data_IF_988683550690
#
_entry.id   IF_988683550690
#
_cell.length_a   1.000
_cell.length_b   1.000
_cell.length_c   1.000
_cell.angle_alpha   90.00
_cell.angle_beta   90.00
_cell.angle_gamma   90.00
#
_symmetry.space_group_name_H-M   'P 1'
#
loop_
_entity.id
_entity.type
_entity.pdbx_description
1 polymer ?
#
# COMPACT_ATOMS: atom_id res chain seq x y z
N UNK A 1 -44.37 -42.88 -6.18
CA UNK A 1 -43.10 -42.61 -5.53
C UNK A 1 -42.62 -41.25 -5.56
N UNK A 2 -42.14 -40.58 -4.93
CA UNK A 2 -41.57 -38.92 -4.72
C UNK A 2 -40.36 -39.05 -4.17
N UNK A 3 -39.91 -38.77 -5.11
CA UNK A 3 -38.42 -38.37 -5.50
C UNK A 3 -38.04 -37.36 -4.24
N UNK A 4 -38.03 -37.46 -2.87
CA UNK A 4 -37.49 -36.12 -2.02
C UNK A 4 -36.15 -35.45 -2.44
N UNK A 5 -35.92 -34.73 -2.77
CA UNK A 5 -34.88 -34.05 -3.11
C UNK A 5 -33.92 -33.52 -2.01
N UNK A 6 -33.25 -34.36 -1.31
CA UNK A 6 -32.10 -34.12 0.15
C UNK A 6 -31.76 -32.40 -0.37
N UNK A 7 -31.93 -31.37 0.66
CA UNK A 7 -31.55 -30.19 0.88
C UNK A 7 -29.79 -30.76 1.23
N UNK A 8 -29.24 -30.45 0.11
CA UNK A 8 -27.01 -30.59 0.36
C UNK A 8 -27.02 -29.25 1.27
N UNK A 9 -26.97 -30.03 2.82
CA UNK A 9 -26.65 -29.00 4.13
C UNK A 9 -25.07 -28.31 3.23
N UNK A 10 -25.09 -26.80 3.24
CA UNK A 10 -24.14 -26.39 2.40
C UNK A 10 -23.40 -25.93 3.59
N UNK A 11 -22.21 -27.24 3.58
CA UNK A 11 -21.03 -26.50 4.77
C UNK A 11 -20.36 -25.53 4.29
N UNK A 12 -20.89 -24.18 5.64
CA UNK A 12 -20.54 -22.67 5.35
C UNK A 12 -18.96 -22.98 5.96
N UNK A 13 -17.84 -22.31 5.37
CA UNK A 13 -16.82 -22.51 5.19
C UNK A 13 -16.28 -21.67 6.62
N UNK A 14 -15.64 -21.67 7.42
CA UNK A 14 -15.36 -21.12 8.85
C UNK A 14 -14.77 -19.40 8.54
N UNK A 15 -14.34 -19.45 7.24
CA UNK A 15 -13.74 -18.21 6.94
C UNK A 15 -14.86 -17.61 6.15
N UNK A 16 -15.91 -17.92 5.78
CA UNK A 16 -16.99 -17.06 4.95
C UNK A 16 -17.22 -16.50 6.45
N UNK A 17 -17.74 -17.53 7.36
CA UNK A 17 -18.37 -16.96 8.54
C UNK A 17 -17.41 -16.01 9.48
N UNK A 18 -16.96 -16.23 9.61
CA UNK A 18 -15.79 -15.24 10.30
C UNK A 18 -15.79 -13.90 9.38
N UNK A 19 -15.73 -13.92 7.84
CA UNK A 19 -15.84 -12.59 7.50
C UNK A 19 -17.16 -12.19 7.38
N UNK A 20 -18.41 -12.51 7.42
CA UNK A 20 -19.45 -12.08 7.44
C UNK A 20 -20.19 -11.73 8.71
N UNK A 21 -19.92 -12.55 9.89
CA UNK A 21 -19.71 -11.61 10.98
C UNK A 21 -19.18 -10.05 10.95
N UNK A 22 -17.77 -10.09 10.53
CA UNK A 22 -16.86 -8.83 10.42
C UNK A 22 -17.72 -7.64 9.77
N UNK A 23 -18.70 -8.33 8.85
CA UNK A 23 -20.01 -6.95 8.08
C UNK A 23 -20.88 -7.14 8.82
N UNK A 24 -21.74 -7.72 9.63
CA UNK A 24 -22.72 -7.63 10.22
C UNK A 24 -22.47 -7.23 11.41
N UNK A 25 -21.62 -7.22 12.23
CA UNK A 25 -20.71 -6.21 12.99
C UNK A 25 -20.94 -5.13 12.92
N UNK A 26 -21.00 -4.19 11.30
CA UNK A 26 -20.55 -3.02 10.85
C UNK A 26 -19.33 -2.81 10.88
N UNK A 27 -17.90 -3.60 11.61
CA UNK A 27 -17.20 -3.04 11.12
C UNK A 27 -16.33 -2.89 9.79
N UNK A 28 -16.66 -4.29 9.22
CA UNK A 28 -16.42 -3.58 7.85
C UNK A 28 -16.70 -2.48 7.34
N UNK A 29 -18.01 -1.98 7.24
CA UNK A 29 -18.62 -1.08 6.52
C UNK A 29 -18.62 0.24 6.92
N UNK A 30 -18.05 0.71 8.57
CA UNK A 30 -17.64 1.48 9.31
C UNK A 30 -16.43 2.14 9.00
N UNK A 31 -15.66 1.02 8.91
CA UNK A 31 -14.04 0.90 8.16
C UNK A 31 -14.31 1.96 6.71
N UNK A 32 -15.04 1.30 5.76
CA UNK A 32 -15.10 1.64 4.42
C UNK A 32 -16.00 3.18 4.26
N UNK A 33 -16.70 3.37 5.01
CA UNK A 33 -17.58 4.94 4.93
C UNK A 33 -16.68 5.86 6.13
N UNK A 34 -16.06 5.68 6.87
CA UNK A 34 -15.46 6.56 7.15
C UNK A 34 -13.80 6.93 6.77
N UNK A 35 -13.42 5.84 5.89
CA UNK A 35 -12.41 6.10 4.90
C UNK A 35 -12.65 6.94 4.16
N UNK A 36 -14.31 6.99 3.20
CA UNK A 36 -14.38 7.84 2.04
C UNK A 36 -15.13 8.98 2.67
N UNK A 37 -15.68 9.35 4.09
CA UNK A 37 -15.96 10.72 4.49
C UNK A 37 -14.54 11.15 4.80
N UNK A 38 -13.48 10.78 5.46
CA UNK A 38 -12.27 11.37 5.38
C UNK A 38 -11.87 11.73 4.66
N UNK A 39 -12.17 11.51 3.28
CA UNK A 39 -11.56 11.76 2.04
C UNK A 39 -12.46 13.06 1.65
N UNK A 40 -14.19 13.01 1.82
CA UNK A 40 -14.43 14.14 1.32
C UNK A 40 -14.63 15.27 2.04
N UNK A 41 -14.31 14.72 3.68
CA UNK A 41 -14.14 16.07 4.18
C UNK A 41 -12.73 16.73 3.90
N UNK A 42 -11.73 15.53 3.87
CA UNK A 42 -10.56 16.69 3.79
C UNK A 42 -10.50 17.06 1.72
N UNK A 43 -11.24 16.51 1.00
CA UNK A 43 -11.62 17.58 -0.21
C UNK A 43 -12.36 18.98 -0.25
N UNK A 44 -13.31 19.18 0.55
CA UNK A 44 -13.70 20.02 1.19
C UNK A 44 -12.70 20.88 1.38
N UNK A 45 -12.24 20.57 2.90
CA UNK A 45 -10.87 21.22 3.60
C UNK A 45 -10.14 21.88 2.31
N UNK A 46 -9.83 21.26 1.03
CA UNK A 46 -8.87 21.36 0.25
C UNK A 46 -9.33 22.65 -0.44
N UNK A 47 -10.41 22.23 -1.16
CA UNK A 47 -10.94 23.44 -2.30
C UNK A 47 -11.33 24.97 -1.54
N UNK A 48 -11.58 25.06 -0.09
CA UNK A 48 -11.82 26.02 0.79
C UNK A 48 -10.36 26.82 0.54
N UNK A 49 -9.41 25.84 1.13
CA UNK A 49 -7.78 26.77 1.07
C UNK A 49 -7.47 26.86 0.40
N UNK A 50 -7.33 26.42 -0.93
CA UNK A 50 -6.82 26.21 -2.49
C UNK A 50 -6.53 28.05 -2.61
N UNK A 51 -7.48 28.63 -2.77
CA UNK A 51 -7.39 30.10 -2.61
C UNK A 51 -6.54 31.14 -1.79
N UNK A 52 -6.32 30.10 -0.63
CA UNK A 52 -5.37 30.68 0.63
C UNK A 52 -4.09 31.10 0.44
N UNK A 53 -3.73 32.52 1.06
CA UNK A 53 -2.36 32.79 0.74
C UNK A 53 -1.23 31.86 1.30
N UNK A 54 -1.65 30.85 2.62
CA UNK A 54 -0.77 30.52 3.51
C UNK A 54 -1.18 29.11 3.06
N UNK A 55 -0.03 28.40 2.97
CA UNK A 55 -0.04 26.68 2.91
C UNK A 55 -0.09 25.84 3.77
N UNK A 56 0.12 26.51 4.90
CA UNK A 56 -0.17 26.00 6.40
C UNK A 56 -1.80 26.24 7.06
N UNK A 57 -2.18 25.66 7.50
CA UNK A 57 -3.37 25.74 8.15
C UNK A 57 -3.78 25.10 9.44
N UNK A 58 -3.52 26.01 10.60
CA UNK A 58 -3.52 25.18 12.03
C UNK A 58 -5.14 25.63 12.45
N UNK A 59 -5.82 24.23 12.64
CA UNK A 59 -6.92 24.63 13.24
C UNK A 59 -6.13 23.26 15.23
N UNK A 60 -6.15 24.84 15.95
CA UNK A 60 -5.17 24.75 17.10
C UNK A 60 -6.17 23.79 18.09
N UNK A 61 -7.34 23.90 18.20
CA UNK A 61 -8.67 23.63 19.04
C UNK A 61 -9.08 22.10 18.83
N UNK A 62 -8.35 21.56 17.77
CA UNK A 62 -8.61 20.46 17.62
C UNK A 62 -7.25 19.28 16.81
N UNK A 63 -6.05 19.78 17.14
CA UNK A 63 -4.58 19.68 16.98
C UNK A 63 -4.32 19.27 15.88
N UNK A 64 -5.26 19.86 14.90
CA UNK A 64 -4.88 19.28 13.54
C UNK A 64 -4.50 20.05 12.80
N UNK A 65 -3.65 20.09 11.61
CA UNK A 65 -2.80 21.00 10.43
C UNK A 65 -3.61 20.48 9.03
N UNK A 66 -3.93 21.19 8.15
CA UNK A 66 -4.51 21.08 6.77
C UNK A 66 -3.11 21.73 6.26
N UNK A 67 -2.16 21.22 5.44
CA UNK A 67 -1.06 21.53 4.47
C UNK A 67 -0.76 20.81 3.29
N UNK A 68 -0.87 21.93 2.29
CA UNK A 68 0.10 21.78 1.09
C UNK A 68 1.85 21.75 0.69
N UNK A 69 1.42 20.44 -0.13
CA UNK A 69 3.01 19.99 0.17
C UNK A 69 3.33 19.76 -1.10
N UNK A 70 4.38 20.80 -2.02
CA UNK A 70 4.75 20.34 -3.11
C UNK A 70 5.60 18.69 -3.25
N UNK A 71 4.81 17.95 -3.92
CA UNK A 71 5.33 16.97 -4.45
C UNK A 71 6.27 16.60 -6.04
N UNK A 72 7.60 16.38 -6.06
CA UNK A 72 7.85 16.51 -6.95
C UNK A 72 7.90 14.69 -7.54
N UNK A 73 7.22 14.44 -8.76
CA UNK A 73 7.27 13.66 -9.72
C UNK A 73 8.67 13.18 -10.45
N UNK A 74 9.36 12.47 -10.03
CA UNK A 74 10.45 11.72 -11.30
C UNK A 74 10.58 10.91 -11.85
N UNK A 75 10.97 10.84 -13.04
CA UNK A 75 11.57 9.52 -13.77
C UNK A 75 12.38 9.29 -13.43
N UNK A 76 13.53 8.06 -13.43
CA UNK A 76 14.55 7.69 -13.00
C UNK A 76 14.97 6.64 -13.96
N UNK A 77 16.21 6.86 -14.25
CA UNK A 77 16.89 6.29 -15.49
C UNK A 77 17.31 5.14 -14.46
N UNK A 78 16.76 3.86 -14.42
CA UNK A 78 16.87 2.91 -13.64
C UNK A 78 18.56 1.78 -14.28
N UNK A 79 18.29 2.17 -15.79
CA UNK A 79 19.91 1.35 -16.40
C UNK A 79 21.21 2.14 -16.34
N UNK A 80 21.19 3.20 -16.05
CA UNK A 80 22.09 4.03 -15.34
C UNK A 80 22.26 4.00 -14.02
N UNK A 81 21.23 4.18 -13.01
CA UNK A 81 21.63 4.31 -11.62
C UNK A 81 21.91 2.57 -11.38
N UNK A 82 21.66 1.45 -11.79
CA UNK A 82 21.98 -0.06 -11.81
C UNK A 82 23.44 -0.29 -12.28
N UNK A 83 23.81 -0.08 -13.69
CA UNK A 83 25.36 -0.07 -13.83
C UNK A 83 26.41 1.03 -13.22
N UNK A 84 25.68 2.35 -12.00
CA UNK A 84 26.48 3.15 -11.49
C UNK A 84 26.59 1.77 -10.18
N UNK A 85 25.70 1.22 -10.13
CA UNK A 85 25.45 0.43 -8.46
C UNK A 85 26.12 -0.91 -8.90
N UNK A 86 26.56 -1.16 -9.63
CA UNK A 86 27.08 -2.79 -10.23
C UNK A 86 28.63 -2.10 -10.23
N UNK A 87 28.94 -0.85 -10.57
CA UNK A 87 30.42 -0.27 -10.33
C UNK A 87 30.61 -0.77 -8.94
N UNK A 88 29.91 0.40 -7.79
CA UNK A 88 30.54 0.14 -6.71
C UNK A 88 30.39 -0.94 -5.62
N UNK A 89 29.88 -2.50 -6.93
CA UNK A 89 29.61 -3.32 -5.54
C UNK A 89 28.60 -3.44 -5.32
N UNK A 90 27.66 -2.72 -5.29
CA UNK A 90 26.23 -2.63 -4.47
C UNK A 90 25.10 -3.25 -4.91
N UNK A 91 25.05 -3.32 -6.46
CA UNK A 91 23.61 -3.57 -7.21
C UNK A 91 22.66 -5.28 -6.77
N UNK A 92 23.32 -6.10 -6.10
CA UNK A 92 23.28 -7.43 -5.45
C UNK A 92 22.39 -7.16 -3.75
N UNK A 93 23.16 -6.34 -3.20
CA UNK A 93 22.20 -5.84 -2.00
C UNK A 93 21.16 -4.71 -1.82
N UNK A 94 20.54 -4.34 -3.48
CA UNK A 94 19.40 -3.77 -3.31
C UNK A 94 18.58 -3.45 -4.30
N UNK A 95 19.06 -4.13 -5.67
CA UNK A 95 17.89 -4.58 -6.45
C UNK A 95 17.00 -5.48 -6.44
N UNK A 96 15.95 -5.67 -6.80
CA UNK A 96 15.12 -6.50 -7.11
C UNK A 96 14.58 -6.52 -8.70
N UNK A 97 14.09 -7.69 -8.92
CA UNK A 97 12.93 -7.84 -10.86
C UNK A 97 12.21 -6.95 -10.79
N UNK A 98 12.17 -5.90 -11.38
CA UNK A 98 10.74 -4.92 -11.83
C UNK A 98 10.02 -5.64 -13.04
N UNK A 99 9.02 -6.59 -11.89
CA UNK A 99 8.09 -7.60 -12.75
C UNK A 99 7.32 -6.94 -14.01
N UNK A 100 6.92 -5.87 -13.99
CA UNK A 100 6.47 -5.02 -15.58
C UNK A 100 7.57 -4.97 -16.46
N UNK A 101 8.45 -4.52 -16.07
CA UNK A 101 9.64 -4.15 -17.33
C UNK A 101 9.55 -5.94 -17.55
N UNK A 102 10.16 -6.80 -17.11
CA UNK A 102 10.35 -7.96 -17.67
C UNK A 102 9.06 -8.93 -18.67
N UNK A 103 8.03 -8.60 -17.90
CA UNK A 103 6.41 -9.11 -18.52
C UNK A 103 6.74 -8.59 -19.99
N UNK A 104 7.25 -7.70 -20.53
CA UNK A 104 7.45 -6.75 -21.42
C UNK A 104 8.62 -7.85 -23.05
N UNK A 105 9.45 -9.11 -21.89
CA UNK A 105 9.87 -9.79 -22.69
C UNK A 105 10.23 -11.38 -22.15
N UNK A 106 9.55 -11.78 -22.76
CA UNK A 106 8.84 -13.34 -22.79
C UNK A 106 10.21 -14.35 -22.47
N UNK A 107 11.07 -13.94 -23.49
CA UNK A 107 12.30 -14.98 -23.79
C UNK A 107 12.99 -14.90 -21.99
N UNK A 108 12.96 -13.23 -21.63
CA UNK A 108 13.78 -13.40 -20.41
C UNK A 108 13.11 -13.69 -19.45
N UNK A 109 11.76 -13.64 -19.14
CA UNK A 109 11.02 -13.48 -18.13
C UNK A 109 10.87 -15.81 -17.86
N UNK A 110 11.03 -16.00 -19.05
CA UNK A 110 10.71 -17.51 -19.02
C UNK A 110 12.03 -17.77 -18.22
N UNK A 111 13.47 -17.58 -18.66
CA UNK A 111 14.46 -17.92 -18.27
C UNK A 111 15.03 -17.59 -16.73
N UNK A 112 14.36 -16.42 -16.09
CA UNK A 112 13.96 -16.28 -15.02
C UNK A 112 13.23 -17.07 -14.27
N UNK A 113 11.97 -18.13 -14.44
CA UNK A 113 11.29 -18.63 -13.53
C UNK A 113 12.01 -19.79 -12.82
N UNK A 114 12.92 -20.30 -13.14
CA UNK A 114 13.83 -21.17 -11.88
C UNK A 114 14.02 -20.62 -11.10
N UNK A 115 14.27 -19.10 -11.08
CA UNK A 115 14.93 -18.64 -9.61
C UNK A 115 13.20 -17.90 -9.14
N UNK A 116 12.43 -17.99 -9.00
CA UNK A 116 11.57 -17.74 -8.92
C UNK A 116 11.43 -18.09 -7.09
N UNK A 117 11.06 -17.17 -6.01
CA UNK A 117 10.74 -17.13 -4.62
C UNK A 117 9.21 -17.82 -4.69
N UNK A 118 8.97 -18.80 -3.62
CA UNK A 118 7.61 -19.19 -3.11
C UNK A 118 6.99 -17.97 -3.36
N UNK A 119 5.67 -18.04 -3.51
CA UNK A 119 4.94 -17.62 -3.92
C UNK A 119 4.10 -16.99 -2.58
N UNK A 120 4.36 -15.38 -2.10
CA UNK A 120 3.17 -15.49 -0.71
C UNK A 120 1.92 -14.62 -1.55
N UNK A 121 0.97 -14.63 -0.56
CA UNK A 121 -0.54 -14.32 -0.25
C UNK A 121 -0.83 -13.27 0.27
N UNK A 122 -2.45 -13.14 -0.58
CA UNK A 122 -3.42 -12.31 0.59
C UNK A 122 -4.61 -12.64 0.18
N UNK A 123 -5.49 -12.17 1.42
CA UNK A 123 -7.00 -12.54 1.60
C UNK A 123 -7.85 -11.04 0.32
N UNK A 124 -8.13 -11.27 -0.50
CA UNK A 124 -8.94 -10.46 -1.42
C UNK A 124 -10.21 -10.71 -1.12
N UNK A 125 -11.27 -9.70 -0.23
CA UNK A 125 -12.82 -9.51 0.15
C UNK A 125 -13.33 -9.25 -1.54
N UNK A 126 -14.22 -10.03 -2.08
CA UNK A 126 -15.20 -9.57 -3.54
C UNK A 126 -16.24 -8.95 -3.17
N UNK A 127 -16.97 -7.46 -2.69
CA UNK A 127 -18.70 -7.73 -2.56
C UNK A 127 -19.67 -7.91 -3.92
N UNK A 128 -20.23 -8.98 -3.74
CA UNK A 128 -21.70 -8.49 -4.40
C UNK A 128 -22.79 -7.83 -4.11
N UNK A 129 -23.86 -7.23 -4.99
CA UNK A 129 -24.50 -6.14 -4.68
C UNK A 129 -24.87 -6.04 -3.38
N UNK A 130 -25.30 -6.58 -2.33
CA UNK A 130 -26.00 -6.63 -0.81
C UNK A 130 -24.29 -5.98 -0.36
N UNK A 131 -23.41 -7.22 -0.28
CA UNK A 131 -22.04 -6.33 0.21
C UNK A 131 -21.32 -4.97 -0.05
N UNK A 132 -21.89 -4.13 -1.62
CA UNK A 132 -21.34 -3.14 -1.76
C UNK A 132 -22.83 -2.03 -0.88
N UNK A 133 -23.83 -2.68 -0.90
CA UNK A 133 -25.05 -1.24 -0.20
C UNK A 133 -24.27 -1.65 1.04
N UNK A 134 -24.29 -2.07 1.60
CA UNK A 134 -23.76 -2.17 2.99
C UNK A 134 -22.54 -1.12 3.47
N UNK A 135 -21.81 -1.00 2.08
CA UNK A 135 -20.61 0.01 2.40
C UNK A 135 -20.83 1.89 1.76
N UNK A 136 -22.15 1.78 1.51
CA UNK A 136 -22.58 3.09 1.08
C UNK A 136 -22.33 4.38 1.83
N UNK A 137 -22.22 4.81 1.35
CA UNK A 137 -22.15 6.17 2.26
C UNK A 137 -23.55 6.62 2.69
N UNK A 138 -24.05 6.50 3.72
CA UNK A 138 -25.35 7.42 4.53
C UNK A 138 -25.59 8.49 4.12
N UNK A 139 -26.75 8.79 4.18
CA UNK A 139 -27.27 10.31 4.12
C UNK A 139 -26.46 10.93 5.06
N UNK A 140 -27.04 10.80 6.31
CA UNK A 140 -25.87 11.58 6.98
C UNK A 140 -24.69 11.85 7.07
N UNK A 141 -23.70 10.89 5.90
CA UNK A 141 -22.06 11.57 5.58
C UNK A 141 -22.53 12.83 4.71
N UNK A 142 -23.06 13.53 4.69
CA UNK A 142 -23.63 14.47 3.64
C UNK A 142 -22.90 15.76 4.11
N UNK A 143 -22.19 16.15 3.23
CA UNK A 143 -21.09 17.60 3.43
C UNK A 143 -21.96 18.99 3.27
N UNK A 144 -22.63 19.54 3.79
CA UNK A 144 -23.19 20.97 3.11
C UNK A 144 -21.93 22.10 2.99
N UNK A 145 -22.07 22.01 1.12
CA UNK A 145 -21.35 23.13 1.07
C UNK A 145 -20.68 24.38 1.78
N UNK A 146 -21.78 24.74 2.93
CA UNK A 146 -21.93 26.03 3.26
C UNK A 146 -20.94 25.35 5.10
N UNK A 147 -21.02 24.09 5.00
CA UNK A 147 -20.26 23.81 6.57
C UNK A 147 -18.94 24.47 6.77
N UNK A 148 -18.93 24.62 8.24
CA UNK A 148 -17.37 25.34 8.64
C UNK A 148 -16.00 25.20 8.43
N UNK A 149 -15.16 25.42 8.18
CA UNK A 149 -13.64 24.61 8.24
C UNK A 149 -13.70 23.97 9.75
N UNK A 150 -14.08 24.48 10.41
CA UNK A 150 -14.32 24.08 12.02
C UNK A 150 -14.93 23.06 12.26
N UNK A 151 -16.01 22.47 11.66
CA UNK A 151 -16.43 21.09 11.84
C UNK A 151 -15.75 20.71 10.77
N UNK A 152 -15.46 20.52 9.87
CA UNK A 152 -14.62 19.64 8.75
C UNK A 152 -13.60 19.18 9.84
N UNK A 153 -12.60 19.81 10.37
CA UNK A 153 -11.98 19.60 11.09
C UNK A 153 -12.12 18.58 11.89
N UNK A 154 -13.42 19.04 13.22
CA UNK A 154 -13.23 18.18 14.18
C UNK A 154 -13.97 16.80 13.56
N UNK A 155 -15.32 16.76 12.54
CA UNK A 155 -15.04 15.73 11.97
C UNK A 155 -13.85 14.49 11.36
N UNK A 156 -12.81 15.18 10.81
CA UNK A 156 -11.73 14.44 10.81
C UNK A 156 -11.13 13.97 12.19
N UNK A 157 -10.52 14.88 12.97
CA UNK A 157 -10.33 14.28 14.07
C UNK A 157 -11.12 13.35 14.90
N UNK A 158 -12.45 13.15 14.90
CA UNK A 158 -13.06 11.73 15.46
C UNK A 158 -13.10 10.60 14.81
N UNK A 159 -13.13 10.81 12.96
CA UNK A 159 -13.01 9.55 12.03
C UNK A 159 -11.52 8.78 12.22
N UNK A 160 -10.66 9.59 12.17
CA UNK A 160 -9.21 9.18 12.07
C UNK A 160 -8.77 7.90 12.85
N UNK A 161 -8.86 8.29 14.50
CA UNK A 161 -8.62 6.89 15.37
C UNK A 161 -9.23 5.68 15.32
N UNK A 162 -10.79 5.77 14.73
CA UNK A 162 -11.76 5.28 14.64
C UNK A 162 -11.37 3.74 13.17
N UNK A 163 -11.14 4.55 12.09
CA UNK A 163 -10.65 4.06 10.86
C UNK A 163 -8.77 3.26 11.33
N UNK A 164 -7.67 3.54 12.32
CA UNK A 164 -7.22 3.08 12.58
C UNK A 164 -7.28 1.75 12.89
N UNK A 165 -8.17 2.39 13.95
CA UNK A 165 -8.61 1.02 14.97
C UNK A 165 -9.62 -0.10 14.46
N UNK A 166 -10.09 0.27 13.42
CA UNK A 166 -11.10 -0.74 12.08
C UNK A 166 -9.55 -1.32 11.43
N UNK A 167 -9.11 -0.65 11.05
CA UNK A 167 -7.98 -1.31 10.06
C UNK A 167 -7.57 -1.85 10.75
N UNK A 168 -6.70 -1.79 11.80
CA UNK A 168 -6.14 -3.24 12.66
C UNK A 168 -7.00 -4.14 12.81
N UNK A 169 -8.00 -4.20 12.94
CA UNK A 169 -8.95 -5.01 13.47
C UNK A 169 -9.35 -6.04 11.76
N UNK A 170 -9.36 -5.77 10.83
CA UNK A 170 -9.33 -5.38 9.45
C UNK A 170 -8.11 -6.71 8.99
N UNK A 171 -7.27 -5.98 9.42
CA UNK A 171 -5.33 -6.58 9.31
C UNK A 171 -4.88 -7.81 10.28
N UNK A 172 -5.70 -7.54 11.45
CA UNK A 172 -5.71 -8.95 12.12
C UNK A 172 -6.56 -9.97 11.59
N UNK A 173 -8.02 -9.85 11.07
CA UNK A 173 -8.77 -10.64 10.68
C UNK A 173 -8.27 -11.67 9.80
N UNK A 174 -7.86 -10.61 8.30
CA UNK A 174 -6.95 -11.02 7.02
C UNK A 174 -6.03 -12.45 7.38
N UNK A 175 -5.04 -11.16 8.35
CA UNK A 175 -3.97 -12.48 8.89
C UNK A 175 -4.51 -14.06 9.69
N UNK A 176 -5.62 -14.17 10.30
CA UNK A 176 -6.34 -15.49 10.81
C UNK A 176 -6.78 -15.79 9.60
N UNK A 177 -7.76 -15.46 8.65
CA UNK A 177 -8.09 -16.17 7.69
C UNK A 177 -7.18 -17.03 6.85
N UNK A 178 -5.86 -16.20 6.98
CA UNK A 178 -5.04 -17.20 6.19
C UNK A 178 -4.31 -18.24 6.35
N UNK A 179 -4.68 -18.72 8.02
CA UNK A 179 -4.25 -19.27 8.90
C UNK A 179 -5.57 -20.32 8.64
N UNK A 180 -6.59 -20.20 8.49
CA UNK A 180 -7.71 -21.48 8.33
C UNK A 180 -7.32 -22.16 7.09
N UNK A 181 -8.05 -23.40 7.78
CA UNK A 181 -7.79 -24.93 6.71
C UNK A 181 -8.03 -24.37 5.31
N UNK A 182 -9.15 -23.69 5.17
CA UNK A 182 -9.98 -23.31 4.09
C UNK A 182 -8.96 -22.75 3.04
N UNK A 183 -8.04 -21.84 3.20
CA UNK A 183 -7.05 -21.07 2.82
C UNK A 183 -5.97 -21.61 2.91
N UNK A 184 -5.23 -22.86 3.57
CA UNK A 184 -4.34 -23.87 3.56
C UNK A 184 -4.57 -24.66 2.04
N UNK A 185 -5.93 -25.16 2.35
CA UNK A 185 -6.45 -25.97 0.75
C UNK A 185 -6.17 -25.37 -0.11
N UNK A 186 -6.64 -23.92 0.00
CA UNK A 186 -6.57 -23.24 -1.61
C UNK A 186 -4.83 -22.90 -2.07
N UNK A 187 -4.00 -22.51 -1.29
CA UNK A 187 -2.43 -22.18 -1.29
C UNK A 187 -1.83 -23.43 -2.06
N UNK A 188 -2.30 -24.63 -1.52
CA UNK A 188 -1.91 -25.91 -2.45
C UNK A 188 -2.57 -26.87 -3.82
N UNK A 189 -3.47 -25.58 -4.29
CA UNK A 189 -4.37 -25.81 -5.34
C UNK A 189 -3.51 -24.53 -6.53
N UNK A 190 -3.35 -25.44 -8.08
CA UNK A 190 -2.97 -24.50 -8.93
C UNK A 190 -3.80 -23.21 -9.32
N UNK A 191 -3.30 -22.62 -9.64
CA UNK A 191 -4.34 -21.27 -9.39
C UNK A 191 -5.73 -21.20 -10.80
N UNK A 192 -6.07 -21.94 -11.16
CA UNK A 192 -7.17 -22.06 -12.50
C UNK A 192 -8.26 -23.24 -11.34
N UNK A 193 -7.49 -24.21 -10.44
CA UNK A 193 -8.27 -24.58 -9.47
C UNK A 193 -9.19 -24.05 -7.88
N UNK A 194 -8.21 -22.70 -7.80
CA UNK A 194 -8.81 -21.47 -6.47
C UNK A 194 -9.77 -21.15 -6.86
N UNK A 195 -11.00 -22.26 -6.54
CA UNK A 195 -12.52 -21.22 -5.95
C UNK A 195 -12.05 -19.97 -5.00
N UNK A 196 -12.74 -19.05 -5.46
CA UNK A 196 -13.38 -17.98 -4.23
C UNK A 196 -14.29 -18.82 -3.38
N UNK A 197 -13.99 -18.56 -1.81
CA UNK A 197 -14.95 -18.98 -0.55
C UNK A 197 -15.93 -18.01 -1.03
N UNK A 198 -17.14 -18.65 -1.45
CA UNK A 198 -18.60 -17.62 -1.24
C UNK A 198 -19.49 -17.40 -0.14
N UNK A 199 -19.66 -16.48 0.54
CA UNK A 199 -20.54 -15.85 1.52
C UNK A 199 -21.64 -14.86 0.74
N UNK A 200 -22.36 -14.51 1.82
CA UNK A 200 -24.06 -13.89 1.73
C UNK A 200 -23.30 -12.64 1.09
N UNK A 201 -22.50 -12.11 1.45
CA UNK A 201 -22.11 -10.59 1.29
C UNK A 201 -21.03 -10.45 0.07
N UNK A 202 -20.78 -11.39 -1.03
CA UNK A 202 -19.53 -11.48 -1.70
C UNK A 202 -18.51 -13.09 -1.90
N UNK A 203 -17.61 -13.01 -2.03
CA UNK A 203 -16.71 -14.08 -1.78
C UNK A 203 -15.21 -13.91 -1.41
N UNK A 204 -14.44 -14.40 -1.00
CA UNK A 204 -13.15 -14.07 -0.34
C UNK A 204 -12.66 -14.93 -1.23
N UNK A 205 -11.19 -14.19 -1.84
CA UNK A 205 -10.00 -14.57 -3.03
C UNK A 205 -9.31 -15.05 -2.28
N UNK A 206 -8.02 -15.92 -2.54
CA UNK A 206 -6.58 -15.89 -2.43
C UNK A 206 -5.92 -15.22 -3.51
N UNK A 207 -5.31 -14.47 -3.49
CA UNK A 207 -4.52 -13.14 -4.43
C UNK A 207 -3.11 -13.29 -4.21
N UNK A 208 -2.15 -13.81 -5.28
CA UNK A 208 -1.07 -14.34 -5.43
C UNK A 208 -0.13 -12.61 -5.54
N UNK A 209 1.23 -12.20 -4.21
CA UNK A 209 1.80 -10.96 -3.97
C UNK A 209 2.55 -11.15 -5.65
N UNK A 210 3.30 -9.78 -5.97
CA UNK A 210 3.68 -9.77 -7.01
C UNK A 210 4.88 -10.86 -6.77
N UNK A 211 5.53 -11.44 -7.93
CA UNK A 211 6.57 -12.34 -7.48
C UNK A 211 7.79 -12.23 -7.23
N UNK A 212 8.89 -12.38 -6.52
CA UNK A 212 10.14 -12.46 -6.00
C UNK A 212 11.23 -12.80 -6.96
N UNK A 213 12.57 -13.01 -6.65
CA UNK A 213 13.51 -13.79 -7.23
C UNK A 213 14.32 -14.20 -6.79
N UNK A 214 15.35 -14.97 -6.65
CA UNK A 214 16.57 -15.10 -5.85
C UNK A 214 17.08 -14.33 -6.82
N UNK A 215 17.92 -13.24 -6.49
CA UNK A 215 18.56 -12.31 -7.56
C UNK A 215 20.08 -12.91 -7.34
N UNK A 216 20.77 -13.37 -6.71
CA UNK A 216 21.86 -14.10 -6.10
C UNK A 216 22.09 -15.06 -7.38
N UNK A 217 20.88 -16.18 -7.22
CA UNK A 217 21.06 -17.06 -8.64
C UNK A 217 21.12 -16.46 -9.96
N UNK A 218 20.09 -15.46 -9.96
CA UNK A 218 20.34 -15.00 -11.15
C UNK A 218 21.73 -14.18 -11.52
N UNK A 219 22.01 -13.58 -10.85
CA UNK A 219 23.66 -13.13 -11.06
C UNK A 219 24.59 -13.90 -11.45
N UNK A 220 24.64 -15.06 -10.63
CA UNK A 220 25.40 -16.47 -10.97
C UNK A 220 25.28 -16.94 -12.26
N UNK A 221 24.03 -17.25 -12.46
CA UNK A 221 23.67 -18.11 -13.89
C UNK A 221 23.14 -17.55 -15.07
N UNK A 222 22.74 -15.76 -15.25
CA UNK A 222 22.59 -15.30 -16.21
C UNK A 222 23.51 -13.92 -16.67
N UNK A 223 23.88 -13.66 -15.16
CA UNK A 223 24.91 -12.41 -15.32
C UNK A 223 24.07 -10.95 -14.63
N UNK A 224 24.88 -10.14 -15.07
CA UNK A 224 25.06 -8.45 -14.42
C UNK A 224 24.09 -8.44 -15.32
N UNK A 225 24.10 -7.99 -16.39
CA UNK A 225 23.25 -7.53 -17.71
C UNK A 225 21.59 -7.42 -17.61
N UNK A 226 21.36 -8.63 -16.90
CA UNK A 226 19.91 -8.82 -16.74
C UNK A 226 19.48 -8.14 -15.49
N UNK A 227 20.06 -8.13 -14.29
CA UNK A 227 19.58 -7.17 -13.03
C UNK A 227 20.06 -5.35 -13.90
N UNK A 228 20.99 -5.13 -14.23
CA UNK A 228 20.93 -4.24 -15.20
C UNK A 228 19.46 -3.55 -15.45
N UNK A 229 19.42 -4.33 -16.47
CA UNK A 229 18.64 -4.17 -17.76
C UNK A 229 16.58 -3.96 -16.65
N UNK A 230 16.34 -5.07 -16.23
CA UNK A 230 15.08 -5.06 -15.63
C UNK A 230 15.27 -5.14 -14.18
N UNK A 231 16.25 -5.04 -13.42
CA UNK A 231 16.08 -4.66 -12.03
C UNK A 231 16.22 -3.46 -11.36
N UNK A 232 15.07 -2.95 -10.59
CA UNK A 232 14.82 -2.21 -9.79
C UNK A 232 15.24 -1.90 -8.34
N UNK A 233 16.17 -0.72 -7.96
CA UNK A 233 16.64 -0.65 -6.62
C UNK A 233 15.19 -0.58 -5.95
N UNK A 234 15.54 -1.46 -4.52
CA UNK A 234 14.46 -0.63 -3.79
C UNK A 234 14.89 0.70 -2.83
N UNK A 235 13.88 1.02 -2.83
CA UNK A 235 13.79 2.47 -2.34
C UNK A 235 13.99 2.70 -0.63
N UNK A 236 13.73 1.70 0.25
CA UNK A 236 14.25 1.42 1.46
C UNK A 236 15.59 1.01 1.04
N UNK A 237 16.61 -0.36 0.22
CA UNK A 237 17.55 -0.13 0.39
C UNK A 237 18.25 0.77 0.30
N UNK A 238 18.53 1.28 -0.91
CA UNK A 238 18.70 2.79 -1.23
C UNK A 238 19.22 3.40 -0.36
N UNK A 239 17.98 3.74 0.45
CA UNK A 239 17.59 5.04 1.99
C UNK A 239 18.75 4.53 2.77
N UNK A 240 18.57 2.94 3.01
CA UNK A 240 19.68 2.44 4.11
C UNK A 240 20.86 3.00 3.64
N UNK A 241 21.38 2.79 2.56
CA UNK A 241 22.69 3.02 2.18
C UNK A 241 23.19 4.21 2.09
N UNK A 242 22.12 5.66 2.22
CA UNK A 242 22.40 6.58 2.46
C UNK A 242 22.77 7.05 3.63
N UNK A 243 21.87 6.51 4.29
CA UNK A 243 21.87 6.80 5.99
C UNK A 243 22.98 5.78 6.24
N UNK A 244 23.77 5.19 6.23
CA UNK A 244 24.31 3.88 6.53
C UNK A 244 25.81 5.02 6.22
N UNK A 245 26.03 5.99 5.07
CA UNK A 245 27.10 6.28 4.84
C UNK A 245 27.67 5.94 3.55
N UNK A 246 27.02 5.05 3.43
CA UNK A 246 27.96 4.31 2.17
C UNK A 246 27.24 4.69 -0.15
N UNK A 247 26.41 5.28 0.06
CA UNK A 247 25.75 6.22 -0.43
C UNK A 247 25.37 7.77 -0.47
N UNK A 248 26.04 8.96 -1.15
CA UNK A 248 25.04 9.86 -0.97
C UNK A 248 24.07 9.93 -1.85
N UNK A 249 23.45 10.83 -1.07
CA UNK A 249 21.96 11.23 -2.07
C UNK A 249 21.45 12.01 -3.14
N UNK A 250 22.73 12.54 -3.32
CA UNK A 250 23.58 13.79 -4.59
C UNK A 250 23.64 12.34 -6.17
N UNK A 251 24.60 11.46 -5.10
CA UNK A 251 24.63 10.23 -6.52
C UNK A 251 23.90 9.22 -6.71
N UNK A 252 22.71 8.84 -5.68
CA UNK A 252 20.94 8.53 -6.45
C UNK A 252 20.40 9.59 -7.43
N UNK A 253 20.23 10.93 -7.02
CA UNK A 253 19.96 12.05 -7.33
C UNK A 253 20.05 12.31 -9.01
N UNK A 254 21.31 12.38 -8.83
CA UNK A 254 21.84 12.43 -10.25
C UNK A 254 21.12 11.83 -11.58
N UNK A 255 20.20 10.55 -11.37
CA UNK A 255 19.77 9.60 -12.21
C UNK A 255 18.09 9.54 -12.09
N UNK A 256 17.79 11.47 -11.66
CA UNK A 256 16.62 11.20 -11.58
C UNK A 256 15.85 12.64 -11.90
N UNK A 257 15.28 12.77 -13.28
CA UNK A 257 14.60 14.24 -13.83
C UNK A 257 13.40 14.48 -13.08
N UNK A 258 13.12 15.60 -12.50
CA UNK A 258 11.78 16.03 -12.28
C UNK A 258 10.80 15.92 -13.43
N UNK A 259 9.76 15.59 -13.81
CA UNK A 259 9.03 15.79 -15.14
C UNK A 259 7.61 16.64 -14.41
N UNK A 260 7.43 16.69 -13.26
CA UNK A 260 5.94 17.43 -13.21
C UNK A 260 6.23 17.52 -11.67
N UNK A 261 5.34 18.63 -10.91
CA UNK A 261 5.70 19.04 -9.71
C UNK A 261 3.83 19.40 -8.74
N UNK A 262 3.55 18.00 -8.48
CA UNK A 262 2.24 17.94 -8.04
C UNK A 262 1.60 18.79 -6.46
N UNK A 263 0.64 19.75 -6.26
CA UNK A 263 -0.06 20.14 -5.14
C UNK A 263 -0.48 18.87 -4.43
N UNK A 264 0.38 17.92 -3.61
CA UNK A 264 -0.85 17.66 -2.50
C UNK A 264 -1.07 18.34 -0.95
N UNK A 265 -2.64 17.84 -0.87
CA UNK A 265 -3.27 18.30 0.56
C UNK A 265 -3.83 17.65 1.08
N UNK A 266 -2.77 17.64 2.60
CA UNK A 266 -2.97 16.37 3.51
C UNK A 266 -4.00 17.40 4.81
N UNK A 267 -4.17 16.50 5.62
CA UNK A 267 -4.97 17.34 6.78
C UNK A 267 -4.07 15.66 7.95
N UNK A 268 -3.50 16.27 9.11
CA UNK A 268 -2.73 15.27 9.68
C UNK A 268 -2.70 16.11 11.21
N UNK A 269 -2.51 15.33 12.46
CA UNK A 269 -2.37 16.24 13.49
C UNK A 269 -0.98 17.03 13.88
N UNK A 270 -0.91 17.93 14.55
CA UNK A 270 0.35 18.51 14.83
C UNK A 270 1.26 17.32 15.03
N UNK A 271 0.64 16.71 16.27
CA UNK A 271 1.86 15.81 16.92
C UNK A 271 2.70 14.88 15.32
N UNK A 272 1.94 14.39 14.52
CA UNK A 272 1.99 13.78 13.51
C UNK A 272 2.87 14.19 12.05
N UNK A 273 2.40 15.64 12.27
CA UNK A 273 3.75 17.06 11.46
C UNK A 273 4.69 16.88 12.47
N UNK A 274 4.89 16.82 13.60
CA UNK A 274 6.25 17.26 14.10
C UNK A 274 6.96 16.17 14.37
N UNK A 275 6.23 14.99 14.15
CA UNK A 275 6.86 13.18 13.90
C UNK A 275 7.73 13.60 13.14
N UNK A 276 7.21 13.99 11.72
CA UNK A 276 7.38 13.75 10.27
C UNK A 276 8.90 14.68 10.17
N UNK A 277 8.73 15.60 10.53
CA UNK A 277 10.03 16.96 10.69
C UNK A 277 11.11 15.89 11.36
N UNK A 278 11.04 15.88 12.85
CA UNK A 278 11.85 15.12 13.61
C UNK A 278 12.31 14.12 12.69
N UNK A 279 11.65 12.91 12.15
CA UNK A 279 12.46 12.07 11.35
C UNK A 279 13.11 12.33 10.31
N UNK A 280 13.05 13.58 9.42
CA UNK A 280 13.22 13.92 8.19
C UNK A 280 14.74 14.96 8.54
N UNK A 281 14.69 15.40 9.57
CA UNK A 281 15.89 16.06 10.22
C UNK A 281 16.42 14.93 10.93
N UNK A 282 16.58 14.30 11.45
CA UNK A 282 17.82 13.06 12.03
C UNK A 282 18.12 12.30 11.07
N UNK A 283 17.16 11.96 10.06
CA UNK A 283 17.71 11.19 8.60
C UNK A 283 18.65 12.23 7.94
N UNK A 284 18.65 13.79 7.72
CA UNK A 284 19.28 14.22 6.85
C UNK A 284 20.74 14.52 7.99
N UNK A 285 20.59 14.78 9.18
CA UNK A 285 21.83 14.64 10.18
C UNK A 285 22.63 13.65 10.15
N UNK A 286 22.08 12.41 10.17
CA UNK A 286 22.35 11.23 10.31
C UNK A 286 23.35 10.68 9.46
N UNK A 287 22.96 10.76 7.37
CA UNK A 287 23.43 11.13 6.65
C UNK A 287 24.45 12.06 6.19
N UNK A 288 24.53 13.36 7.28
CA UNK A 288 25.76 14.39 6.69
C UNK A 288 26.57 13.60 7.81
N UNK A 289 26.68 13.52 8.61
CA UNK A 289 27.49 12.72 9.69
C UNK A 289 28.36 11.57 9.78
N UNK A 290 27.99 10.24 8.62
CA UNK A 290 28.18 9.42 8.10
C UNK A 290 28.96 9.60 6.84
N UNK A 291 28.77 10.63 5.98
CA UNK A 291 29.49 11.41 5.22
C UNK A 291 31.08 11.69 5.22
N UNK A 292 31.18 12.46 6.81
CA UNK A 292 32.12 13.20 7.60
C UNK A 292 33.20 11.93 7.98
N UNK A 293 32.73 10.80 8.44
CA UNK A 293 33.43 9.42 8.98
C UNK A 293 33.73 8.46 7.60
N UNK A 294 33.07 8.02 6.94
CA UNK A 294 33.79 7.22 5.75
C UNK A 294 34.65 7.80 4.97
#
# INVERSE_FOLDING_TARGET
MSKGKKAKKQIISTAAEMMEQFIEEGTYPHLKQSEEKVKRLTSSMRKRLEQSESKRHEFKDFNLVGRFTAKKIYQTDYISLNEYLYDLGLLLHVVEIDNKSIQENELYLDMIQDFKLEDTFFVKPNFNKLGKSLNALPEEYFIPDDCELTRLARDILILKPQIKDFKNQYDKLKWKLLQLDDFKKLKSLPKEKRKPIPHKYGSLSLSVNQPKYDVSKIYDYIGEWLLIEYGKPSADSLERLILNGTLSKKEIDQFKTVTDVRLDFSVMSIDDERKILTILEGKNQKAAANRRLA
#
